data_IF_436287185337
#
_entry.id   IF_436287185337
#
_cell.length_a   1.000
_cell.length_b   1.000
_cell.length_c   1.000
_cell.angle_alpha   90.00
_cell.angle_beta   90.00
_cell.angle_gamma   90.00
#
_symmetry.space_group_name_H-M   'P 1'
#
loop_
_entity.id
_entity.type
_entity.pdbx_description
1 polymer ?
#
# COMPACT_ATOMS: atom_id res chain seq x y z
N UNK A 1 -16.42 14.57 14.27
CA UNK A 1 -15.93 13.11 14.63
C UNK A 1 -15.75 12.92 13.07
N UNK A 2 -14.47 13.33 12.49
CA UNK A 2 -14.31 12.47 11.27
C UNK A 2 -13.80 11.51 11.46
N UNK A 3 -14.26 10.79 10.27
CA UNK A 3 -14.66 8.95 10.23
C UNK A 3 -13.25 8.74 9.97
N UNK A 4 -12.51 7.76 10.42
CA UNK A 4 -11.44 7.02 9.97
C UNK A 4 -11.65 6.01 8.99
N UNK A 5 -11.39 6.66 7.96
CA UNK A 5 -11.74 5.70 6.83
C UNK A 5 -10.18 5.08 6.91
N UNK A 6 -10.10 3.59 7.59
CA UNK A 6 -9.44 2.55 7.95
C UNK A 6 -10.21 1.32 6.34
N UNK A 7 -9.60 1.56 4.98
CA UNK A 7 -10.08 0.87 3.77
C UNK A 7 -9.58 0.12 3.87
N UNK A 8 -9.58 -1.30 4.07
CA UNK A 8 -8.58 -2.54 4.25
C UNK A 8 -7.75 -2.79 2.47
N UNK A 9 -6.68 -2.38 2.84
CA UNK A 9 -5.91 -2.14 1.71
C UNK A 9 -5.52 -3.31 1.38
N UNK A 10 -5.92 -4.24 0.54
CA UNK A 10 -5.59 -5.58 0.32
C UNK A 10 -4.15 -5.54 -0.91
N UNK A 11 -3.10 -6.45 -0.80
CA UNK A 11 -1.92 -6.46 -1.67
C UNK A 11 -1.40 -7.55 -1.85
N UNK A 12 -0.92 -8.67 -2.39
CA UNK A 12 0.04 -9.20 -2.83
C UNK A 12 0.99 -9.82 -1.99
N UNK A 13 0.82 -10.63 -1.17
CA UNK A 13 2.50 -10.90 -0.17
C UNK A 13 2.94 -11.69 -1.30
N UNK A 14 4.52 -11.59 -1.57
CA UNK A 14 5.16 -12.29 -2.37
C UNK A 14 5.69 -13.26 -1.56
N UNK A 15 5.82 -13.75 0.05
CA UNK A 15 6.22 -14.87 0.90
C UNK A 15 5.01 -15.19 1.62
N UNK A 16 3.62 -15.06 1.07
CA UNK A 16 2.60 -15.57 1.35
C UNK A 16 2.15 -15.94 -0.17
N UNK A 17 2.22 -15.86 -1.14
CA UNK A 17 1.52 -16.25 -2.02
C UNK A 17 0.18 -16.03 -1.96
N UNK A 18 -0.07 -14.94 -1.67
CA UNK A 18 -1.80 -15.02 -1.21
C UNK A 18 -2.03 -13.13 -1.49
N UNK A 19 -2.81 -12.91 -1.38
CA UNK A 19 -3.85 -11.98 -1.30
C UNK A 19 -4.26 -11.59 -0.05
N UNK A 20 -3.47 -10.37 1.18
CA UNK A 20 -4.32 -10.10 1.82
C UNK A 20 -4.32 -8.96 2.27
N UNK A 21 -4.98 -8.46 3.11
CA UNK A 21 -5.02 -6.50 4.20
C UNK A 21 -3.48 -6.52 4.89
N UNK A 22 -3.49 -5.50 4.08
CA UNK A 22 -1.93 -4.60 4.71
C UNK A 22 -2.14 -4.20 6.00
N UNK A 23 -1.52 -4.44 7.34
CA UNK A 23 -1.55 -3.64 8.23
C UNK A 23 -0.61 -2.24 7.98
N UNK A 24 -1.59 -1.58 9.14
CA UNK A 24 -0.67 -0.02 9.04
C UNK A 24 -0.85 0.61 7.55
N UNK A 25 -1.86 0.67 6.40
CA UNK A 25 -1.72 0.95 4.95
C UNK A 25 -1.52 2.47 5.25
N UNK A 26 -0.37 2.47 4.37
CA UNK A 26 -0.28 4.12 4.24
C UNK A 26 0.09 4.53 2.91
N UNK A 27 -1.10 5.52 2.78
CA UNK A 27 -1.04 6.51 1.11
C UNK A 27 0.48 7.12 1.15
N UNK A 28 1.23 7.03 0.44
CA UNK A 28 2.92 7.56 -0.13
C UNK A 28 2.86 7.85 -1.50
N UNK A 29 3.21 9.37 -1.44
CA UNK A 29 3.50 9.86 -3.16
C UNK A 29 4.77 9.85 -2.94
N UNK A 30 5.13 9.06 -4.32
CA UNK A 30 6.31 9.17 -4.99
C UNK A 30 7.04 10.07 -5.87
N UNK A 31 7.84 10.76 -6.56
CA UNK A 31 8.32 11.75 -7.63
C UNK A 31 8.69 10.46 -8.16
N UNK A 32 8.35 10.15 -9.28
CA UNK A 32 8.54 9.28 -10.51
C UNK A 32 9.58 10.19 -11.71
N UNK A 33 9.68 9.51 -12.37
CA UNK A 33 10.72 9.71 -13.63
C UNK A 33 9.55 10.72 -14.24
N UNK A 34 10.43 11.86 -15.19
CA UNK A 34 9.57 12.70 -15.93
C UNK A 34 8.77 13.50 -15.47
N UNK A 35 8.83 14.36 -13.58
CA UNK A 35 8.30 15.03 -13.52
C UNK A 35 6.25 14.62 -12.87
N UNK A 36 6.42 13.45 -12.79
CA UNK A 36 5.06 12.99 -12.69
C UNK A 36 4.92 12.49 -11.16
N UNK A 37 4.09 13.24 -10.36
CA UNK A 37 3.95 12.18 -8.90
C UNK A 37 3.11 10.93 -9.49
N UNK A 38 3.83 10.05 -8.64
CA UNK A 38 2.92 8.67 -8.51
C UNK A 38 2.68 8.67 -6.79
N UNK A 39 1.52 7.83 -7.11
CA UNK A 39 0.49 7.19 -5.26
C UNK A 39 0.81 5.67 -5.67
N UNK A 40 1.31 5.57 -4.29
CA UNK A 40 1.48 4.13 -4.28
C UNK A 40 1.17 4.44 -2.30
N UNK A 41 0.61 2.86 -1.81
CA UNK A 41 0.03 2.31 -0.46
C UNK A 41 1.22 1.55 -0.25
N UNK A 42 1.56 1.77 1.09
CA UNK A 42 2.65 1.26 1.53
C UNK A 42 1.86 0.25 2.67
N UNK A 43 2.28 -0.89 3.52
CA UNK A 43 2.26 -1.39 4.54
C UNK A 43 2.56 -2.57 4.91
N UNK A 44 2.46 -3.56 5.62
CA UNK A 44 2.82 -4.81 6.60
C UNK A 44 2.12 -5.69 6.59
N UNK A 45 2.46 -7.29 6.08
CA UNK A 45 1.96 -7.35 5.81
C UNK A 45 1.48 -8.66 7.49
N UNK A 46 0.50 -9.31 8.13
CA UNK A 46 0.28 -9.21 9.60
C UNK A 46 0.83 -10.95 9.76
N UNK A 47 1.04 -11.11 8.62
CA UNK A 47 1.70 -12.85 8.87
C UNK A 47 3.21 -13.14 8.65
N UNK A 48 3.28 -12.62 8.05
CA UNK A 48 5.14 -12.48 7.49
C UNK A 48 6.29 -11.27 8.29
N UNK A 49 4.83 -10.29 8.46
CA UNK A 49 6.01 -8.64 8.71
C UNK A 49 6.54 -8.48 7.57
N UNK A 50 6.41 -8.69 6.38
CA UNK A 50 7.51 -8.32 4.81
C UNK A 50 6.69 -7.15 4.32
N UNK A 51 7.44 -5.88 4.30
CA UNK A 51 6.21 -4.52 3.87
C UNK A 51 5.98 -4.78 2.11
N UNK A 52 4.69 -5.03 2.18
CA UNK A 52 4.07 -4.63 0.69
C UNK A 52 3.32 -3.15 0.36
N UNK A 53 3.82 -3.03 -0.93
CA UNK A 53 3.46 -2.13 -2.10
C UNK A 53 2.55 -2.03 -2.83
N UNK A 54 1.54 -1.11 -2.54
CA UNK A 54 0.45 -1.68 -3.92
C UNK A 54 0.81 -0.12 -4.56
N UNK A 55 1.22 0.13 -5.52
CA UNK A 55 1.14 1.30 -7.05
C UNK A 55 -0.36 1.36 -7.08
N UNK A 56 -0.64 2.61 -6.80
CA UNK A 56 -1.84 2.73 -7.44
C UNK A 56 -2.60 3.63 -8.79
N UNK A 57 -0.97 4.25 -9.15
CA UNK A 57 -0.73 5.07 -10.52
C UNK A 57 -0.44 6.60 -10.64
N UNK A 58 -0.27 7.43 -11.46
CA UNK A 58 0.02 8.52 -11.28
C UNK A 58 -1.00 9.18 -11.28
N UNK A 59 -0.65 10.06 -10.53
CA UNK A 59 -1.97 11.62 -9.99
C UNK A 59 -2.66 12.49 -11.42
#
# INVERSE_FOLDING_TARGET
>A
MAEEKNEPVIAYCVKCKDKREMQDPREVSMKGKGGVERRAMTGICPKCGTKMFRIMGKK
#
